data_IF_837015408667
#
_entry.id   IF_837015408667
#
_cell.length_a   1.000
_cell.length_b   1.000
_cell.length_c   1.000
_cell.angle_alpha   90.00
_cell.angle_beta   90.00
_cell.angle_gamma   90.00
#
_symmetry.space_group_name_H-M   'P 1'
#
loop_
_entity.id
_entity.type
_entity.pdbx_description
1 polymer ?
#
# COMPACT_ATOMS: atom_id res chain seq x y z
N UNK A 1 8.23 9.00 -18.01
CA UNK A 1 9.01 8.47 -17.20
C UNK A 1 8.39 7.63 -16.85
N UNK A 2 8.81 6.74 -16.37
CA UNK A 2 8.57 5.43 -15.55
C UNK A 2 7.73 5.51 -14.19
N UNK A 3 6.44 4.67 -14.35
CA UNK A 3 5.82 4.54 -12.65
C UNK A 3 6.24 4.70 -12.01
N UNK A 4 7.19 3.99 -10.95
CA UNK A 4 8.02 4.19 -10.23
C UNK A 4 8.33 5.60 -9.77
N UNK A 5 8.69 6.59 -10.50
CA UNK A 5 9.83 8.26 -10.65
C UNK A 5 8.30 9.01 -10.17
N UNK A 6 7.05 8.61 -10.81
CA UNK A 6 5.94 9.60 -10.28
C UNK A 6 5.11 9.03 -9.17
N UNK A 7 5.43 8.13 -8.69
CA UNK A 7 4.75 7.29 -7.01
C UNK A 7 6.08 8.20 -6.52
N UNK A 8 7.53 8.06 -6.56
CA UNK A 8 8.45 8.93 -5.46
C UNK A 8 7.73 10.51 -5.33
N UNK A 9 7.61 10.79 -6.62
CA UNK A 9 7.25 12.33 -6.75
C UNK A 9 5.54 12.57 -5.90
N UNK A 10 4.96 11.77 -5.75
CA UNK A 10 3.69 11.87 -5.51
C UNK A 10 3.65 11.85 -3.99
N UNK A 11 4.29 10.79 -3.83
CA UNK A 11 4.80 10.76 -2.06
C UNK A 11 5.81 11.62 -1.50
N UNK A 12 6.56 12.15 -2.13
CA UNK A 12 7.45 13.36 -1.54
C UNK A 12 7.00 14.53 -1.56
N UNK A 13 5.80 15.17 -2.34
CA UNK A 13 5.04 15.99 -2.20
C UNK A 13 4.19 16.07 -0.93
N UNK A 14 3.40 14.88 -1.00
CA UNK A 14 2.44 14.54 0.59
C UNK A 14 2.79 14.64 1.44
N UNK A 15 4.01 14.02 1.47
CA UNK A 15 4.83 13.85 3.11
C UNK A 15 4.91 15.61 4.12
N UNK A 16 5.06 16.44 2.76
CA UNK A 16 5.02 17.55 3.49
C UNK A 16 3.10 18.29 3.72
N UNK A 17 2.07 17.43 4.10
CA UNK A 17 1.00 17.39 3.65
C UNK A 17 0.36 16.98 4.72
N UNK A 18 0.78 17.01 6.41
CA UNK A 18 0.15 16.12 7.48
C UNK A 18 -1.11 16.04 7.50
N UNK A 19 -2.40 16.66 7.30
CA UNK A 19 -3.69 16.49 6.79
C UNK A 19 -4.34 15.40 5.74
N UNK A 20 -3.90 15.09 5.28
CA UNK A 20 -3.37 14.13 3.58
C UNK A 20 -2.81 12.71 3.91
N UNK A 21 -2.05 12.30 5.73
CA UNK A 21 -1.11 10.96 6.07
C UNK A 21 -2.17 10.56 6.96
N UNK A 22 -2.41 9.13 6.76
CA UNK A 22 -2.74 8.43 7.35
C UNK A 22 -2.04 7.20 7.86
N UNK A 23 -1.53 7.26 9.44
CA UNK A 23 -0.63 5.86 10.18
C UNK A 23 -1.54 5.24 10.35
N UNK A 24 -2.00 3.95 9.67
CA UNK A 24 -2.42 2.88 10.04
C UNK A 24 -2.12 1.61 10.42
N UNK A 25 -2.75 0.54 11.25
CA UNK A 25 -2.06 -0.93 11.21
C UNK A 25 -3.47 -2.07 11.25
N UNK A 26 -3.04 -3.35 10.64
CA UNK A 26 -4.06 -4.10 10.31
C UNK A 26 -3.83 -4.89 10.98
N UNK A 27 -4.94 -5.00 12.38
CA UNK A 27 -4.67 -6.51 13.06
C UNK A 27 -5.59 -7.24 12.82
N UNK A 28 -5.47 -8.14 13.29
CA UNK A 28 -6.58 -9.54 13.61
C UNK A 28 -6.23 -10.60 14.10
N UNK A 29 -7.18 -11.88 14.26
CA UNK A 29 -7.06 -12.99 15.20
C UNK A 29 -5.92 -14.23 14.00
N UNK A 30 -5.37 -15.58 14.28
CA UNK A 30 -4.82 -16.25 13.38
C UNK A 30 -5.98 -16.47 12.38
N UNK A 31 -5.36 -16.72 11.46
CA UNK A 31 -6.03 -16.92 10.17
C UNK A 31 -6.99 -16.30 9.75
N UNK A 32 -7.74 -14.67 10.24
CA UNK A 32 -8.69 -13.76 9.80
C UNK A 32 -7.82 -12.95 8.73
N UNK A 33 -6.66 -13.06 7.71
CA UNK A 33 -6.68 -13.19 6.54
C UNK A 33 -6.12 -11.49 6.35
N UNK A 34 -5.26 -11.21 7.71
CA UNK A 34 -4.52 -9.78 7.78
C UNK A 34 -3.40 -9.49 6.52
N UNK A 35 -2.60 -10.63 6.29
CA UNK A 35 -1.76 -10.20 5.28
C UNK A 35 -2.48 -10.81 3.71
N UNK A 36 -3.84 -11.14 3.76
CA UNK A 36 -4.77 -11.35 2.30
C UNK A 36 -4.82 -9.54 2.10
N UNK A 37 -5.45 -9.08 2.91
CA UNK A 37 -5.97 -7.72 2.92
C UNK A 37 -5.37 -6.87 2.62
N UNK A 38 -3.92 -6.93 3.77
CA UNK A 38 -2.93 -5.86 2.71
C UNK A 38 -2.27 -5.81 1.87
N UNK A 39 -2.05 -7.16 1.39
CA UNK A 39 -1.41 -7.44 -0.26
C UNK A 39 -2.72 -6.83 -1.30
N UNK A 40 -4.08 -7.40 -1.33
CA UNK A 40 -5.01 -6.59 -2.14
C UNK A 40 -5.12 -5.26 -1.75
N UNK A 41 -5.12 -4.66 -0.99
CA UNK A 41 -5.17 -3.04 -0.81
C UNK A 41 -3.75 -2.50 -1.18
N UNK A 42 -2.31 -3.05 -1.60
CA UNK A 42 -1.23 -2.86 -1.78
C UNK A 42 -2.00 -2.80 -3.60
N UNK A 43 -2.19 -3.71 -3.80
CA UNK A 43 -2.48 -4.14 -5.69
C UNK A 43 -3.36 -3.48 -6.25
N UNK A 44 -4.33 -3.44 -5.55
CA UNK A 44 -5.56 -2.47 -5.79
C UNK A 44 -5.08 -1.14 -5.95
N UNK A 45 -4.46 -0.74 -5.02
CA UNK A 45 -3.50 0.91 -5.26
C UNK A 45 -2.92 0.88 -6.25
N UNK A 46 -3.10 -0.09 -6.72
CA UNK A 46 -1.74 -0.55 -7.71
C UNK A 46 0.49 0.19 -7.49
N UNK A 47 0.37 -0.39 -6.15
CA UNK A 47 1.58 -0.08 -5.14
C UNK A 47 2.58 -1.19 -5.67
N UNK A 48 1.88 -2.19 -5.62
CA UNK A 48 2.48 -4.16 -5.93
C UNK A 48 1.61 -4.66 -7.36
N UNK A 49 2.47 -5.83 -8.19
CA UNK A 49 1.51 -6.33 -8.86
C UNK A 49 0.86 -7.29 -8.49
N UNK A 50 -0.64 -7.73 -8.97
CA UNK A 50 -1.41 -8.58 -8.26
C UNK A 50 -0.75 -9.68 -7.80
N UNK A 51 0.13 -10.66 -8.56
CA UNK A 51 0.95 -11.38 -8.82
C UNK A 51 1.54 -11.93 -7.82
N UNK A 52 1.86 -10.35 -6.78
CA UNK A 52 2.97 -10.39 -5.96
C UNK A 52 1.77 -10.69 -4.74
N UNK A 53 1.09 -10.10 -4.56
CA UNK A 53 -0.30 -9.34 -3.62
C UNK A 53 -0.73 -11.22 -3.03
N UNK A 54 -0.37 -11.68 -1.87
CA UNK A 54 -1.47 -12.94 -1.53
C UNK A 54 -0.37 -14.08 -1.32
N UNK A 55 0.91 -13.44 -1.96
CA UNK A 55 2.14 -14.86 -2.25
C UNK A 55 2.29 -14.74 -0.96
N UNK A 56 1.69 -16.15 -0.43
CA UNK A 56 2.43 -16.90 0.91
C UNK A 56 3.30 -17.72 0.79
#
# INVERSE_FOLDING_TARGET
MGRRKKMVERVTTLMNEPVRIRNIGIVAHIDHGKTTLSDNLLAGAGMISKELAGRQ
#
